data_IF_761328950257
#
_entry.id   IF_761328950257
#
_cell.length_a   1.000
_cell.length_b   1.000
_cell.length_c   1.000
_cell.angle_alpha   90.00
_cell.angle_beta   90.00
_cell.angle_gamma   90.00
#
_symmetry.space_group_name_H-M   'P 1'
#
loop_
_entity.id
_entity.type
_entity.pdbx_description
1 polymer ?
#
# COMPACT_ATOMS: atom_id res chain seq x y z
N UNK A 1 -5.27 -34.04 12.54
CA UNK A 1 -5.82 -32.04 12.97
C UNK A 1 -6.64 -31.72 11.47
N UNK A 2 -7.75 -30.84 12.31
CA UNK A 2 -8.84 -30.12 11.21
C UNK A 2 -8.70 -28.97 10.78
N UNK A 3 -8.33 -28.65 9.20
CA UNK A 3 -7.45 -27.45 9.17
C UNK A 3 -8.95 -26.75 8.46
N UNK A 4 -9.14 -25.74 9.38
CA UNK A 4 -10.21 -24.96 9.48
C UNK A 4 -9.63 -24.01 8.34
N UNK A 5 -10.79 -23.92 7.25
CA UNK A 5 -10.74 -23.16 6.14
C UNK A 5 -11.03 -21.49 6.46
N UNK A 6 -9.42 -20.82 6.12
CA UNK A 6 -9.22 -19.57 6.48
C UNK A 6 -9.15 -18.90 5.08
N UNK A 7 -9.82 -17.20 5.44
CA UNK A 7 -9.61 -16.04 4.56
C UNK A 7 -9.37 -14.82 4.93
N UNK A 8 -8.50 -14.08 4.34
CA UNK A 8 -8.47 -12.59 4.63
C UNK A 8 -9.17 -11.88 3.17
N UNK A 9 -9.62 -10.69 3.78
CA UNK A 9 -9.74 -9.64 2.81
C UNK A 9 -8.36 -8.85 1.67
N UNK A 10 -8.64 -8.82 0.36
CA UNK A 10 -7.58 -8.58 -0.22
C UNK A 10 -6.40 -7.52 0.01
N UNK A 11 -5.27 -7.16 -0.40
CA UNK A 11 -4.53 -6.19 -0.15
C UNK A 11 -3.16 -6.66 -0.56
N UNK A 12 -3.31 -6.75 -1.80
CA UNK A 12 -2.18 -6.07 -2.78
C UNK A 12 -1.31 -7.40 -2.40
N UNK A 13 -0.05 -7.12 -2.60
CA UNK A 13 1.19 -8.17 -2.70
C UNK A 13 1.23 -8.39 -0.91
N UNK A 14 0.56 -7.95 -0.34
CA UNK A 14 0.63 -8.38 1.10
C UNK A 14 0.10 -9.14 1.71
N UNK A 15 -1.08 -10.13 0.79
CA UNK A 15 -1.83 -10.82 1.14
C UNK A 15 -0.74 -12.34 0.77
N UNK A 16 0.22 -12.19 0.40
CA UNK A 16 1.58 -13.45 -0.26
C UNK A 16 1.80 -13.72 1.04
N UNK A 17 2.39 -12.79 2.44
CA UNK A 17 2.98 -13.28 3.78
C UNK A 17 1.78 -13.45 4.38
N UNK A 18 0.55 -12.88 4.35
CA UNK A 18 -0.18 -13.37 5.36
C UNK A 18 -0.96 -14.80 5.47
N UNK A 19 -0.98 -14.98 3.75
CA UNK A 19 -1.35 -16.58 3.30
C UNK A 19 -0.13 -17.51 3.89
N UNK A 20 0.90 -17.27 3.93
CA UNK A 20 2.28 -17.69 3.80
C UNK A 20 2.28 -18.21 5.37
N UNK A 21 1.70 -17.35 6.11
CA UNK A 21 1.99 -17.56 7.80
C UNK A 21 0.55 -18.30 8.20
N UNK A 22 -0.46 -17.87 7.25
CA UNK A 22 -1.82 -18.98 7.61
C UNK A 22 -1.60 -20.36 7.77
N UNK A 23 -0.85 -20.58 6.21
CA UNK A 23 -0.66 -22.10 5.65
C UNK A 23 0.61 -22.29 6.67
N UNK A 24 1.36 -21.97 7.46
CA UNK A 24 2.52 -22.50 8.22
C UNK A 24 1.42 -22.62 9.53
N UNK A 25 1.17 -21.99 10.40
CA UNK A 25 0.11 -22.47 11.18
C UNK A 25 -0.83 -23.87 11.27
N UNK A 26 -1.30 -23.71 9.86
CA UNK A 26 -1.78 -25.17 9.68
C UNK A 26 -3.26 -25.10 9.26
N UNK A 27 -4.03 -23.83 9.00
CA UNK A 27 -4.88 -23.62 8.16
C UNK A 27 -4.96 -24.44 6.56
N UNK A 28 -6.24 -24.26 6.15
CA UNK A 28 -6.27 -24.34 4.73
C UNK A 28 -6.86 -22.86 4.05
N UNK A 29 -5.78 -22.40 3.21
CA UNK A 29 -5.96 -20.77 3.01
C UNK A 29 -7.02 -20.90 1.80
N UNK A 30 -8.01 -20.07 1.91
CA UNK A 30 -8.62 -19.45 0.68
C UNK A 30 -8.54 -18.17 0.59
N UNK A 31 -8.05 -17.69 -0.52
CA UNK A 31 -7.77 -16.26 -0.84
C UNK A 31 -8.59 -15.87 -1.81
N UNK A 32 -8.91 -14.38 -1.74
CA UNK A 32 -9.85 -13.90 -2.55
C UNK A 32 -9.32 -13.74 -3.84
N UNK A 33 -9.41 -13.60 -5.15
CA UNK A 33 -9.09 -13.35 -6.61
C UNK A 33 -8.12 -11.63 -6.31
N UNK A 34 -7.38 -11.17 -7.28
CA UNK A 34 -6.82 -9.93 -7.26
C UNK A 34 -8.41 -8.96 -7.43
N UNK A 35 -8.88 -7.84 -6.49
CA UNK A 35 -9.66 -6.94 -7.07
C UNK A 35 -10.12 -6.84 -8.23
N UNK A 36 -11.10 -6.59 -8.54
CA UNK A 36 -11.84 -6.46 -9.90
C UNK A 36 -13.11 -5.70 -10.16
N UNK A 37 -13.60 -5.26 -11.18
CA UNK A 37 -14.70 -5.20 -10.84
C UNK A 37 -15.85 -5.77 -11.00
N UNK A 38 -16.10 -6.94 -10.82
CA UNK A 38 -16.83 -7.63 -9.31
C UNK A 38 -16.75 -7.68 -8.43
N UNK A 39 -15.18 -7.30 -7.86
CA UNK A 39 -15.47 -7.62 -6.01
C UNK A 39 -15.54 -5.51 -6.09
N UNK A 40 -15.90 -4.86 -6.47
CA UNK A 40 -16.01 -3.40 -6.59
C UNK A 40 -17.73 -3.53 -6.23
N UNK A 41 -18.22 -4.42 -7.35
CA UNK A 41 -19.82 -4.31 -7.63
C UNK A 41 -20.72 -4.83 -6.38
N UNK A 42 -20.01 -6.21 -5.89
CA UNK A 42 -20.31 -6.98 -4.59
C UNK A 42 -20.45 -6.10 -3.63
N UNK A 43 -19.28 -5.51 -3.21
CA UNK A 43 -18.80 -4.69 -2.46
C UNK A 43 -19.94 -3.43 -1.89
N UNK A 44 -19.97 -3.06 -3.15
CA UNK A 44 -20.85 -1.73 -3.02
C UNK A 44 -22.18 -2.28 -3.09
N UNK A 45 -22.83 -3.28 -3.73
CA UNK A 45 -24.28 -3.43 -3.58
C UNK A 45 -24.49 -3.84 -1.82
N UNK A 46 -23.67 -4.13 -1.09
CA UNK A 46 -23.88 -4.75 0.43
C UNK A 46 -22.82 -3.86 1.42
N UNK A 47 -22.96 -2.34 0.53
CA UNK A 47 -22.44 -1.35 1.99
C UNK A 47 -23.21 -0.19 1.95
N UNK A 48 -23.18 0.40 2.43
CA UNK A 48 -23.73 2.07 2.18
C UNK A 48 -22.94 2.78 1.09
N UNK A 49 -23.33 3.74 1.09
CA UNK A 49 -22.92 4.62 -0.27
C UNK A 49 -21.88 5.27 0.53
N UNK A 50 -21.86 6.05 1.36
CA UNK A 50 -21.14 7.11 2.07
C UNK A 50 -19.53 6.15 2.79
N UNK A 51 -19.76 4.62 2.99
CA UNK A 51 -18.43 4.25 2.90
C UNK A 51 -17.22 4.31 2.39
N UNK A 52 -16.33 4.44 2.36
CA UNK A 52 -14.93 5.00 2.16
C UNK A 52 -14.79 3.31 1.41
N UNK A 53 -13.78 3.69 0.33
CA UNK A 53 -13.82 2.42 -0.97
C UNK A 53 -13.43 0.84 -0.14
N UNK A 54 -12.73 1.16 0.75
CA UNK A 54 -11.28 0.10 1.50
C UNK A 54 -12.72 -1.22 2.50
N UNK A 55 -13.94 -0.24 2.92
CA UNK A 55 -14.49 -1.47 3.25
C UNK A 55 -15.61 -1.82 2.22
N UNK A 56 -15.92 -1.50 1.40
CA UNK A 56 -16.59 -2.21 0.38
C UNK A 56 -15.66 -2.87 -1.03
N UNK A 57 -14.38 -2.34 -0.51
CA UNK A 57 -13.88 -3.74 -1.15
C UNK A 57 -13.61 -4.84 -0.59
N UNK A 58 -13.39 -4.55 0.76
CA UNK A 58 -13.26 -5.94 1.61
C UNK A 58 -14.12 -6.75 2.06
N UNK A 59 -15.99 -6.22 1.89
CA UNK A 59 -16.81 -6.45 1.63
C UNK A 59 -17.44 -7.64 0.15
N UNK A 60 -16.57 -6.79 -0.61
CA UNK A 60 -16.53 -7.72 -2.10
C UNK A 60 -15.55 -8.47 -1.51
N UNK A 61 -14.62 -8.55 -1.56
CA UNK A 61 -13.42 -9.62 -1.35
C UNK A 61 -14.37 -10.94 -0.68
N UNK A 62 -14.60 -10.91 0.76
CA UNK A 62 -15.12 -11.80 1.18
C UNK A 62 -16.57 -12.69 0.21
N UNK A 63 -17.16 -11.45 -0.16
CA UNK A 63 -18.68 -12.34 -0.99
C UNK A 63 -18.30 -13.25 -1.96
N UNK A 64 -16.91 -13.35 -2.71
CA UNK A 64 -16.01 -13.84 -3.64
C UNK A 64 -15.40 -14.82 -3.88
N UNK A 65 -15.50 -15.15 -2.26
CA UNK A 65 -14.79 -16.53 -1.46
C UNK A 65 -15.78 -17.35 -0.69
N UNK A 66 -16.80 -16.67 -0.51
CA UNK A 66 -18.26 -17.76 0.06
C UNK A 66 -18.81 -18.13 -0.48
N UNK A 67 -18.49 -19.13 -1.66
CA UNK A 67 -18.77 -20.03 -2.62
C UNK A 67 -17.73 -21.27 -2.00
N UNK A 68 -16.67 -21.07 -1.77
CA UNK A 68 -15.75 -21.77 -1.58
C UNK A 68 -16.25 -22.17 0.23
N UNK A 69 -17.18 -22.32 0.90
CA UNK A 69 -17.32 -22.45 2.56
C UNK A 69 -16.42 -21.85 3.30
N UNK A 70 -16.32 -20.21 3.51
CA UNK A 70 -15.34 -20.36 4.44
C UNK A 70 -15.11 -20.69 5.68
N UNK A 71 -14.81 -21.46 6.76
CA UNK A 71 -15.24 -21.23 8.19
C UNK A 71 -14.86 -20.35 8.89
N UNK A 72 -13.71 -19.42 8.84
CA UNK A 72 -13.09 -18.77 9.61
C UNK A 72 -12.77 -17.39 8.77
N UNK A 73 -12.95 -15.77 8.97
CA UNK A 73 -12.29 -14.96 8.31
C UNK A 73 -11.80 -14.13 9.17
N UNK A 74 -10.21 -13.96 8.75
CA UNK A 74 -9.71 -12.69 9.87
C UNK A 74 -9.81 -11.13 9.49
N UNK A 75 -9.89 -10.60 10.36
CA UNK A 75 -9.89 -9.06 9.90
C UNK A 75 -8.80 -8.47 11.13
N UNK A 76 -8.10 -7.25 10.80
CA UNK A 76 -6.95 -6.43 11.27
C UNK A 76 -8.12 -5.55 11.64
N UNK A 77 -8.14 -5.02 13.15
CA UNK A 77 -9.04 -4.23 14.26
C UNK A 77 -8.64 -3.00 13.81
N UNK A 78 -8.45 -1.95 14.82
CA UNK A 78 -8.32 -0.49 14.26
C UNK A 78 -8.48 0.28 15.53
N UNK A 79 -7.60 1.17 16.32
CA UNK A 79 -7.77 1.89 17.24
C UNK A 79 -7.69 3.58 16.90
N UNK A 80 -8.53 4.22 16.92
CA UNK A 80 -8.29 5.79 17.12
C UNK A 80 -9.66 5.97 16.46
N UNK A 81 -9.76 7.40 15.63
CA UNK A 81 -10.97 8.38 15.47
C UNK A 81 -11.57 8.03 13.96
N UNK A 82 -11.04 6.64 12.96
CA UNK A 82 -11.38 6.37 11.80
C UNK A 82 -12.08 5.62 11.96
N UNK A 83 -13.40 5.35 11.07
CA UNK A 83 -14.20 4.03 10.86
C UNK A 83 -13.53 3.26 10.53
N UNK A 84 -12.33 2.98 10.62
CA UNK A 84 -11.54 1.40 10.18
C UNK A 84 -12.08 0.53 11.50
N UNK A 85 -11.77 1.38 12.44
CA UNK A 85 -11.99 0.86 13.59
C UNK A 85 -13.41 0.17 13.84
N UNK A 86 -14.77 0.59 13.16
CA UNK A 86 -15.57 -0.02 13.19
C UNK A 86 -15.75 -1.19 11.97
N UNK A 87 -14.90 -1.47 11.57
CA UNK A 87 -14.87 -2.27 10.50
C UNK A 87 -15.15 -3.80 10.26
N UNK A 88 -14.61 -4.51 11.49
CA UNK A 88 -14.95 -5.72 11.87
C UNK A 88 -16.41 -6.15 11.98
N UNK A 89 -17.20 -5.50 12.84
CA UNK A 89 -18.37 -5.16 13.58
C UNK A 89 -19.19 -5.35 12.07
N UNK A 90 -18.94 -4.03 11.34
CA UNK A 90 -19.93 -3.17 10.36
C UNK A 90 -19.89 -4.92 9.12
N UNK A 91 -18.70 -5.10 8.79
CA UNK A 91 -18.68 -6.45 8.06
C UNK A 91 -19.06 -7.82 8.46
N UNK A 92 -19.16 -8.16 9.69
CA UNK A 92 -19.64 -8.90 10.76
C UNK A 92 -21.06 -8.98 10.17
N UNK A 93 -21.72 -7.66 10.70
CA UNK A 93 -23.31 -7.68 10.73
C UNK A 93 -23.93 -7.98 9.03
N UNK A 94 -22.85 -7.58 8.18
CA UNK A 94 -23.33 -7.30 6.51
C UNK A 94 -23.45 -8.66 6.44
N UNK A 95 -22.42 -9.75 6.19
CA UNK A 95 -22.23 -10.76 6.04
C UNK A 95 -23.30 -11.79 6.88
N UNK A 96 -23.41 -11.38 8.11
CA UNK A 96 -25.12 -12.49 8.88
C UNK A 96 -26.31 -11.63 8.63
N UNK A 97 -26.67 -10.44 7.90
CA UNK A 97 -27.69 -9.92 7.16
C UNK A 97 -27.76 -10.69 5.92
N UNK A 98 -27.19 -11.37 5.73
CA UNK A 98 -26.76 -12.02 4.43
C UNK A 98 -27.01 -13.23 4.20
N UNK A 99 -27.11 -13.81 5.42
CA UNK A 99 -27.46 -15.34 5.87
C UNK A 99 -26.04 -16.28 5.53
N UNK A 100 -24.84 -15.74 6.24
CA UNK A 100 -23.64 -16.86 6.35
C UNK A 100 -23.50 -16.13 7.56
N UNK A 101 -23.73 -17.68 8.31
CA UNK A 101 -23.17 -17.82 9.81
C UNK A 101 -21.69 -18.16 9.43
N UNK A 102 -20.53 -17.68 9.20
CA UNK A 102 -19.08 -17.68 9.37
C UNK A 102 -18.38 -17.59 10.91
N UNK A 103 -17.56 -18.06 11.04
CA UNK A 103 -16.72 -17.05 12.46
C UNK A 103 -16.04 -16.20 11.59
N UNK A 104 -16.60 -14.95 12.00
CA UNK A 104 -15.63 -13.59 11.78
C UNK A 104 -14.40 -12.91 13.23
N UNK A 105 -13.08 -12.82 12.94
CA UNK A 105 -12.24 -12.79 14.05
C UNK A 105 -11.65 -11.70 13.77
N UNK A 106 -11.38 -10.79 14.55
CA UNK A 106 -11.02 -9.26 14.81
C UNK A 106 -9.65 -9.18 15.51
N UNK A 107 -8.80 -8.99 14.51
CA UNK A 107 -7.58 -8.90 15.23
C UNK A 107 -7.03 -7.70 15.89
N UNK A 108 -7.60 -7.23 16.84
CA UNK A 108 -7.02 -5.75 17.59
C UNK A 108 -5.40 -5.80 17.92
N UNK A 109 -5.19 -4.34 17.49
CA UNK A 109 -3.86 -3.99 17.41
C UNK A 109 -3.06 -4.48 18.84
N UNK A 110 -1.72 -5.17 19.36
CA UNK A 110 -1.89 -5.43 20.23
C UNK A 110 -0.93 -4.53 21.05
N UNK A 111 -1.99 -3.54 21.65
CA UNK A 111 -1.16 -2.58 22.41
C UNK A 111 -0.99 -3.22 23.77
N UNK A 112 -1.65 -4.30 24.40
CA UNK A 112 -1.01 -4.74 26.16
C UNK A 112 -0.92 -6.56 25.99
N UNK A 113 -1.83 -6.83 24.97
CA UNK A 113 -2.86 -8.47 25.05
C UNK A 113 -2.02 -9.43 23.79
N UNK A 114 -0.68 -9.70 23.72
CA UNK A 114 -0.42 -10.49 22.48
C UNK A 114 -0.68 -12.02 22.91
N UNK A 115 -0.84 -12.17 23.88
CA UNK A 115 -1.49 -13.51 24.57
C UNK A 115 -2.81 -13.86 23.80
N UNK A 116 -3.95 -13.27 23.82
CA UNK A 116 -5.14 -12.77 23.30
C UNK A 116 -4.48 -13.14 21.81
N UNK A 117 -4.28 -13.00 21.25
CA UNK A 117 -3.89 -13.15 19.68
C UNK A 117 -3.39 -14.57 19.43
N UNK A 118 -2.84 -15.37 20.34
CA UNK A 118 -2.07 -16.25 20.14
C UNK A 118 -3.19 -17.27 20.48
N UNK A 119 -3.96 -16.86 21.97
CA UNK A 119 -4.57 -18.16 21.93
C UNK A 119 -5.94 -18.27 20.96
N UNK A 120 -6.40 -16.82 20.48
CA UNK A 120 -7.40 -17.39 19.48
C UNK A 120 -6.62 -18.54 18.44
N UNK A 121 -5.44 -18.34 17.94
CA UNK A 121 -4.78 -19.25 16.77
C UNK A 121 -4.99 -20.34 17.68
N UNK A 122 -4.47 -20.80 18.55
CA UNK A 122 -4.19 -21.91 19.84
C UNK A 122 -6.39 -22.80 19.73
N UNK A 123 -7.01 -21.42 20.06
CA UNK A 123 -8.78 -22.40 19.70
C UNK A 123 -8.46 -22.52 18.68
N UNK A 124 -8.23 -22.20 17.36
CA UNK A 124 -8.46 -23.19 16.02
C UNK A 124 -7.46 -24.38 15.80
N UNK A 125 -6.25 -24.08 16.05
CA UNK A 125 -5.48 -25.36 15.95
C UNK A 125 -4.53 -25.75 16.85
N UNK A 126 -4.90 -25.44 17.88
CA UNK A 126 -4.69 -26.39 19.48
C UNK A 126 -3.01 -26.14 19.65
N UNK A 127 -2.85 -26.62 21.09
CA UNK A 127 -1.27 -26.01 21.79
C UNK A 127 0.43 -25.86 20.78
N UNK A 128 -0.41 -26.74 19.77
CA UNK A 128 0.89 -27.22 18.94
C UNK A 128 1.37 -25.63 18.21
N UNK A 129 0.22 -24.64 18.04
CA UNK A 129 0.61 -23.81 17.60
C UNK A 129 1.50 -22.59 18.10
N UNK A 130 2.09 -22.42 19.41
CA UNK A 130 3.02 -21.53 19.87
C UNK A 130 4.33 -22.07 19.26
N UNK A 131 4.22 -23.87 18.94
CA UNK A 131 5.88 -24.27 18.04
C UNK A 131 5.83 -23.36 16.66
N UNK A 132 5.22 -23.84 16.27
CA UNK A 132 4.66 -23.35 14.75
C UNK A 132 4.74 -21.61 14.80
N UNK A 133 4.51 -20.99 15.10
CA UNK A 133 4.16 -19.27 15.52
C UNK A 133 5.62 -18.74 14.26
N UNK A 134 6.83 -19.15 15.61
CA UNK A 134 8.10 -18.28 15.47
C UNK A 134 8.45 -18.62 14.18
N UNK A 135 8.13 -20.19 13.54
CA UNK A 135 8.63 -20.04 11.89
C UNK A 135 7.47 -19.77 10.76
N UNK A 136 6.30 -19.43 10.96
CA UNK A 136 5.40 -18.89 10.30
C UNK A 136 5.83 -17.51 10.61
N UNK A 137 5.78 -16.70 11.38
CA UNK A 137 6.05 -15.30 11.44
C UNK A 137 7.78 -15.28 10.37
N UNK A 138 8.46 -15.72 10.90
CA UNK A 138 10.32 -15.55 10.16
C UNK A 138 9.92 -15.70 8.79
N UNK A 139 8.68 -16.78 7.98
CA UNK A 139 8.53 -17.09 6.87
C UNK A 139 8.02 -16.15 5.89
N UNK A 140 6.84 -15.73 6.85
CA UNK A 140 6.27 -14.38 6.42
C UNK A 140 7.20 -12.94 6.48
N UNK A 141 7.43 -12.65 7.37
CA UNK A 141 8.59 -11.49 7.36
C UNK A 141 9.86 -11.83 6.01
N UNK A 142 10.49 -12.79 5.54
CA UNK A 142 10.85 -13.08 4.82
C UNK A 142 10.34 -12.76 3.50
N UNK A 143 9.67 -13.39 3.06
CA UNK A 143 8.48 -12.96 2.10
C UNK A 143 8.23 -11.64 2.05
N UNK A 144 7.29 -10.86 2.96
CA UNK A 144 7.52 -9.41 3.11
C UNK A 144 8.54 -8.39 2.43
N UNK A 145 9.37 -8.73 2.96
CA UNK A 145 10.82 -8.27 2.58
C UNK A 145 11.32 -8.49 1.48
N UNK A 146 11.23 -9.44 1.15
CA UNK A 146 11.73 -9.71 -0.12
C UNK A 146 11.15 -9.06 -1.38
N UNK A 147 9.41 -8.92 -1.13
CA UNK A 147 8.63 -8.08 -2.17
C UNK A 147 9.00 -6.42 -2.30
N UNK A 148 9.19 -6.61 -0.59
CA UNK A 148 9.47 -4.82 -0.60
C UNK A 148 10.69 -4.13 -1.36
N UNK A 149 11.41 -5.42 -0.83
CA UNK A 149 12.74 -4.87 -2.09
C UNK A 149 12.84 -4.68 -3.16
N UNK A 150 12.07 -5.93 -3.90
CA UNK A 150 12.12 -5.59 -5.36
C UNK A 150 10.88 -4.68 -5.90
N UNK A 151 10.00 -4.31 -5.10
CA UNK A 151 9.32 -3.28 -5.32
C UNK A 151 10.29 -1.96 -5.36
N UNK A 152 10.87 -1.36 -4.01
CA UNK A 152 11.45 -0.32 -4.69
C UNK A 152 12.60 -0.91 -5.40
N UNK A 153 13.07 -1.64 -5.95
CA UNK A 153 14.31 -1.80 -6.88
C UNK A 153 14.02 -1.53 -8.26
N UNK A 154 12.54 -2.62 -8.60
CA UNK A 154 11.83 -1.67 -9.67
C UNK A 154 11.48 -0.36 -9.81
N UNK A 155 11.32 0.27 -9.11
CA UNK A 155 10.69 1.58 -8.99
C UNK A 155 11.93 2.42 -9.32
N UNK A 156 13.16 2.69 -8.23
CA UNK A 156 13.83 3.15 -8.58
C UNK A 156 14.96 2.76 -9.97
N UNK A 157 15.17 2.02 -10.65
CA UNK A 157 15.85 1.84 -11.37
C UNK A 157 15.09 1.59 -12.94
N UNK A 158 13.81 2.28 -13.09
CA UNK A 158 12.65 2.36 -14.01
C UNK A 158 13.01 3.77 -14.98
N UNK A 159 13.90 4.85 -14.46
CA UNK A 159 14.57 5.88 -14.92
C UNK A 159 15.43 5.49 -16.30
N UNK A 160 16.22 4.63 -15.59
CA UNK A 160 17.35 4.41 -16.29
C UNK A 160 17.36 3.42 -17.39
N UNK A 161 16.26 2.76 -18.14
CA UNK A 161 15.89 1.86 -18.63
C UNK A 161 15.00 2.37 -20.19
N UNK A 162 15.45 1.97 -20.89
CA UNK A 162 14.31 2.62 -22.03
C UNK A 162 13.07 1.41 -22.28
N UNK A 163 12.02 2.11 -22.66
CA UNK A 163 10.55 1.54 -22.80
C UNK A 163 11.02 -0.08 -23.18
N UNK A 164 11.62 -0.54 -23.68
CA UNK A 164 11.68 -2.09 -23.69
C UNK A 164 11.85 -2.90 -22.44
N UNK A 165 12.86 -2.59 -21.90
CA UNK A 165 13.37 -2.64 -21.13
C UNK A 165 12.63 -2.76 -19.23
N UNK A 166 11.94 -1.45 -19.51
CA UNK A 166 10.75 -1.08 -18.75
C UNK A 166 9.70 -2.18 -18.58
N UNK A 167 9.32 -2.17 -19.63
CA UNK A 167 8.27 -3.58 -19.74
C UNK A 167 9.17 -4.96 -19.09
N UNK A 168 10.16 -5.71 -19.77
CA UNK A 168 10.90 -6.55 -19.21
C UNK A 168 10.59 -6.63 -17.40
N UNK A 169 11.56 -5.71 -17.24
CA UNK A 169 11.42 -5.55 -15.87
C UNK A 169 10.35 -5.67 -14.92
N UNK A 170 9.33 -5.09 -15.50
CA UNK A 170 7.76 -5.05 -14.57
C UNK A 170 6.83 -7.04 -15.28
N UNK A 171 7.83 -7.03 -16.15
CA UNK A 171 7.69 -8.68 -16.91
C UNK A 171 8.27 -10.15 -15.41
N UNK A 172 9.30 -9.71 -14.89
CA UNK A 172 10.27 -10.37 -14.02
C UNK A 172 9.78 -10.38 -12.96
N UNK A 173 9.36 -8.91 -12.20
CA UNK A 173 8.89 -8.39 -11.09
C UNK A 173 7.63 -9.48 -10.99
N UNK A 174 6.49 -9.58 -12.25
CA UNK A 174 5.00 -10.28 -11.75
C UNK A 174 5.97 -11.86 -11.49
N UNK A 175 6.87 -12.50 -12.31
CA UNK A 175 7.01 -13.89 -12.60
C UNK A 175 7.86 -14.19 -10.96
N UNK A 176 8.63 -12.89 -10.47
CA UNK A 176 9.28 -13.30 -8.84
C UNK A 176 8.04 -13.19 -7.88
N UNK A 177 6.74 -12.02 -8.23
CA UNK A 177 5.50 -12.52 -6.84
C UNK A 177 5.03 -13.58 -7.30
N UNK A 178 4.72 -14.06 -8.17
CA UNK A 178 4.45 -15.43 -8.58
C UNK A 178 5.06 -16.84 -7.81
N UNK A 179 6.92 -16.67 -7.97
CA UNK A 179 7.46 -17.52 -7.68
C UNK A 179 7.72 -17.29 -5.64
N UNK A 180 7.08 -15.78 -5.28
CA UNK A 180 7.59 -15.51 -3.72
C UNK A 180 5.90 -16.66 -3.27
N UNK A 181 5.49 -16.19 -3.97
CA UNK A 181 3.71 -16.79 -3.54
C UNK A 181 3.90 -18.14 -3.18
N UNK A 182 4.31 -19.11 -4.33
CA UNK A 182 4.85 -20.70 -4.24
C UNK A 182 6.27 -20.80 -3.42
N UNK A 183 6.87 -20.05 -2.81
CA UNK A 183 7.86 -20.30 -2.46
C UNK A 183 7.58 -20.94 -0.84
N UNK A 184 8.24 -22.13 -0.49
CA UNK A 184 8.39 -22.91 1.11
C UNK A 184 9.64 -22.24 1.44
N UNK A 185 9.45 -22.16 2.66
CA UNK A 185 10.57 -21.90 3.64
C UNK A 185 11.72 -20.59 2.99
N UNK A 186 12.40 -20.07 3.90
CA UNK A 186 13.44 -18.88 4.36
C UNK A 186 13.56 -18.84 3.33
N UNK A 187 14.83 -20.09 2.99
CA UNK A 187 16.04 -20.64 2.10
C UNK A 187 16.03 -20.61 0.33
N UNK A 188 14.70 -20.81 0.51
CA UNK A 188 13.93 -20.63 -1.30
C UNK A 188 13.83 -19.35 -1.50
N UNK A 189 13.12 -18.35 -0.34
CA UNK A 189 12.81 -16.74 -0.68
C UNK A 189 14.30 -16.17 -1.02
N UNK A 190 15.41 -16.77 -0.06
CA UNK A 190 16.34 -15.98 -0.87
C UNK A 190 17.30 -16.27 -1.78
N UNK A 191 16.86 -17.17 -2.30
CA UNK A 191 17.48 -17.81 -3.46
C UNK A 191 16.89 -17.36 -4.70
N UNK A 192 15.13 -16.82 -4.70
CA UNK A 192 14.73 -16.10 -5.27
C UNK A 192 14.82 -14.96 -5.99
N UNK A 193 15.21 -14.19 -4.39
CA UNK A 193 15.54 -12.28 -4.59
C UNK A 193 17.12 -12.55 -5.10
N UNK A 194 17.75 -13.21 -4.50
CA UNK A 194 19.32 -13.43 -5.23
C UNK A 194 19.32 -13.40 -6.97
N UNK A 195 18.78 -14.45 -7.23
CA UNK A 195 18.38 -14.77 -8.78
C UNK A 195 17.95 -13.71 -9.23
N UNK A 196 16.78 -13.37 -9.12
CA UNK A 196 15.72 -12.05 -9.60
C UNK A 196 16.52 -10.45 -9.79
N UNK A 197 17.38 -10.63 -8.90
CA UNK A 197 17.97 -9.26 -8.46
C UNK A 197 19.40 -9.11 -9.68
N UNK A 198 20.01 -10.41 -9.33
CA UNK A 198 20.99 -10.52 -10.25
C UNK A 198 20.85 -10.58 -11.44
N UNK A 199 19.53 -11.03 -12.00
CA UNK A 199 19.01 -10.70 -13.46
C UNK A 199 18.50 -9.40 -13.52
N UNK A 200 17.91 -8.21 -12.79
CA UNK A 200 17.92 -6.94 -12.72
C UNK A 200 18.38 -6.27 -13.00
N UNK A 201 20.19 -6.85 -12.28
CA UNK A 201 21.03 -5.80 -12.12
C UNK A 201 22.18 -6.02 -13.51
N UNK A 202 21.43 -7.24 -14.26
CA UNK A 202 22.28 -7.25 -15.75
C UNK A 202 21.48 -6.35 -16.62
N UNK A 203 20.64 -5.89 -16.56
CA UNK A 203 19.40 -5.29 -17.60
C UNK A 203 20.36 -3.95 -18.35
N UNK A 204 20.39 -3.39 -19.44
CA UNK A 204 21.04 -2.20 -19.63
C UNK A 204 20.43 -1.28 -19.41
N UNK A 205 21.70 -0.33 -18.76
CA UNK A 205 21.38 1.40 -17.94
C UNK A 205 21.77 1.87 -19.56
N UNK A 206 21.05 3.14 -19.34
CA UNK A 206 21.06 4.33 -19.73
C UNK A 206 20.99 5.64 -18.49
N UNK A 207 21.93 6.45 -18.88
CA UNK A 207 22.22 7.75 -18.20
C UNK A 207 20.95 8.67 -18.92
N UNK A 208 19.80 8.61 -17.82
CA UNK A 208 18.89 9.71 -18.49
C UNK A 208 19.31 10.99 -18.21
N UNK A 209 18.95 11.92 -19.36
CA UNK A 209 19.12 13.62 -18.92
C UNK A 209 19.11 14.29 -17.90
N UNK A 210 17.72 13.41 -17.32
CA UNK A 210 17.02 14.14 -16.28
C UNK A 210 16.35 12.77 -15.16
N UNK A 211 16.04 12.51 -14.46
CA UNK A 211 15.25 11.59 -13.53
C UNK A 211 14.41 12.71 -12.92
N UNK A 212 12.98 12.38 -14.12
CA UNK A 212 11.64 12.98 -13.01
C UNK A 212 11.64 12.04 -11.67
N UNK A 213 11.18 12.71 -10.30
CA UNK A 213 10.99 11.59 -8.92
C UNK A 213 9.52 11.99 -8.32
N UNK A 214 8.86 11.17 -8.24
CA UNK A 214 7.41 11.51 -7.70
C UNK A 214 7.15 10.68 -6.95
N UNK A 215 6.52 11.48 -6.03
CA UNK A 215 6.15 10.45 -4.30
C UNK A 215 4.59 10.26 -4.67
N UNK A 216 4.01 9.18 -3.75
CA UNK A 216 3.15 8.58 -3.89
C UNK A 216 2.58 8.22 -2.32
N UNK A 217 1.60 8.64 -2.13
CA UNK A 217 1.09 9.08 -0.52
C UNK A 217 -0.47 9.14 -0.25
N UNK A 218 -0.70 8.65 0.46
CA UNK A 218 -2.44 8.86 1.01
C UNK A 218 -2.53 7.68 1.88
N UNK A 219 -3.93 7.54 2.05
CA UNK A 219 -4.84 6.37 2.44
C UNK A 219 -4.06 4.78 2.03
N UNK A 220 -3.35 4.31 3.63
CA UNK A 220 -2.71 3.05 3.12
C UNK A 220 -2.87 1.76 2.39
N UNK A 221 -4.42 1.21 2.63
CA UNK A 221 -5.35 0.79 1.34
C UNK A 221 -5.11 0.83 -0.23
N UNK A 222 -5.17 1.97 0.14
CA UNK A 222 -5.69 3.32 -1.59
C UNK A 222 -4.13 3.26 -1.94
N UNK A 223 -3.25 3.27 -1.21
CA UNK A 223 -1.44 3.26 -1.91
C UNK A 223 -1.10 1.63 -1.89
N UNK A 224 -1.55 0.62 -0.73
CA UNK A 224 -1.09 -0.69 -1.23
C UNK A 224 -1.89 -1.58 -2.26
N UNK A 225 -2.74 -1.48 -2.47
CA UNK A 225 -4.03 -2.22 -3.27
C UNK A 225 -3.90 -1.54 -4.80
N UNK A 226 -3.43 -2.21 -5.93
CA UNK A 226 -3.32 -1.88 -7.34
C UNK A 226 -4.42 -1.91 -7.67
N UNK A 227 -5.05 -2.46 -7.52
CA UNK A 227 -7.01 -2.55 -7.87
C UNK A 227 -8.26 -1.34 -7.88
N UNK A 228 -7.32 -0.95 -6.82
CA UNK A 228 -8.13 0.43 -6.60
C UNK A 228 -7.53 1.77 -7.05
N UNK A 229 -6.16 1.37 -7.13
CA UNK A 229 -5.29 2.94 -7.11
C UNK A 229 -4.76 2.98 -8.93
N UNK A 230 -5.60 2.25 -9.77
CA UNK A 230 -5.61 1.81 -11.18
C UNK A 230 -3.72 1.58 -11.78
N UNK A 231 -3.19 0.46 -10.76
CA UNK A 231 -1.77 0.22 -10.98
C UNK A 231 -1.00 1.67 -11.41
N UNK A 232 -1.12 2.72 -10.64
CA UNK A 232 -0.34 3.82 -11.00
C UNK A 232 1.53 3.77 -10.62
N UNK A 233 1.67 3.39 -9.49
CA UNK A 233 2.77 2.77 -9.32
C UNK A 233 3.72 1.93 -10.87
N UNK A 234 3.00 1.34 -11.37
CA UNK A 234 3.67 0.62 -13.18
C UNK A 234 3.63 1.56 -14.04
N UNK A 235 2.26 2.00 -14.15
CA UNK A 235 2.01 3.34 -15.04
C UNK A 235 3.15 4.31 -15.15
N UNK A 236 3.59 4.93 -13.82
CA UNK A 236 4.73 5.37 -14.05
C UNK A 236 6.36 5.24 -13.96
N UNK A 237 6.13 3.92 -13.47
CA UNK A 237 7.47 3.68 -13.34
C UNK A 237 7.58 3.49 -15.17
N UNK A 238 6.55 2.58 -15.88
CA UNK A 238 6.80 2.23 -17.77
C UNK A 238 6.46 3.61 -18.48
N UNK A 239 6.54 4.91 -17.60
CA UNK A 239 6.90 6.01 -18.18
C UNK A 239 7.93 6.59 -18.15
N UNK A 240 8.80 5.89 -16.93
CA UNK A 240 10.60 6.21 -17.12
C UNK A 240 10.77 7.23 -15.87
N UNK A 241 9.60 7.35 -14.57
CA UNK A 241 9.44 7.73 -13.83
C UNK A 241 10.19 7.15 -12.62
N UNK A 242 10.61 7.82 -11.85
CA UNK A 242 10.85 7.25 -10.66
C UNK A 242 10.08 7.37 -9.62
N UNK A 243 9.31 6.26 -9.18
CA UNK A 243 8.34 6.21 -8.02
C UNK A 243 9.10 6.43 -6.52
N UNK A 244 8.50 6.79 -5.60
CA UNK A 244 8.64 6.55 -4.30
C UNK A 244 7.15 6.40 -3.58
N UNK A 245 7.08 5.38 -2.45
CA UNK A 245 5.66 5.36 -2.00
C UNK A 245 5.90 5.09 -0.69
N UNK A 246 5.23 5.71 0.26
CA UNK A 246 5.62 6.44 1.18
C UNK A 246 5.30 5.46 2.39
N UNK A 247 4.39 4.37 1.80
CA UNK A 247 4.01 3.26 2.78
C UNK A 247 4.01 2.04 2.00
N UNK A 248 5.23 0.94 3.09
CA UNK A 248 5.27 -0.11 2.90
C UNK A 248 4.94 -0.90 4.11
N UNK A 249 4.28 -1.89 3.81
CA UNK A 249 3.48 -2.92 5.10
C UNK A 249 4.35 -3.01 6.04
N UNK A 250 5.85 -3.46 5.56
CA UNK A 250 6.66 -3.76 6.87
C UNK A 250 6.81 -2.56 7.53
N UNK A 251 7.20 -1.69 7.12
CA UNK A 251 7.79 0.02 7.37
C UNK A 251 6.37 0.12 8.43
N UNK A 252 4.94 0.21 8.21
CA UNK A 252 3.92 0.17 8.67
C UNK A 252 3.57 -0.27 10.08
N UNK A 253 3.59 -1.77 9.70
CA UNK A 253 3.69 -2.73 10.24
C UNK A 253 4.49 -2.77 11.82
N UNK A 254 5.71 -2.28 11.46
CA UNK A 254 6.89 -1.96 12.49
C UNK A 254 6.11 -1.09 13.39
N UNK A 255 6.25 0.37 12.96
CA UNK A 255 5.42 1.46 13.62
C UNK A 255 4.05 1.18 13.91
N UNK A 256 3.16 0.31 13.42
CA UNK A 256 1.90 -0.06 14.05
C UNK A 256 2.22 -0.86 15.31
N UNK A 257 2.21 -2.07 15.09
CA UNK A 257 2.49 -2.72 16.30
C UNK A 257 3.92 -3.24 17.21
N UNK A 258 5.24 -2.61 16.72
CA UNK A 258 6.38 -2.66 17.55
C UNK A 258 6.54 -1.42 18.49
N UNK A 259 6.85 -0.64 17.49
CA UNK A 259 7.41 1.06 18.15
C UNK A 259 5.61 1.50 19.00
N UNK A 260 4.69 1.35 18.52
CA UNK A 260 3.47 1.35 19.44
C UNK A 260 3.75 0.76 20.93
N UNK A 261 4.19 -1.01 20.85
CA UNK A 261 4.18 -1.55 22.12
C UNK A 261 5.31 -1.08 22.81
N UNK A 262 6.39 -0.53 21.81
CA UNK A 262 7.30 0.18 22.83
C UNK A 262 7.10 1.83 23.54
N UNK A 263 5.71 1.86 22.94
CA UNK A 263 5.55 3.23 23.43
C UNK A 263 6.58 4.28 22.93
N UNK A 264 7.08 4.17 22.06
CA UNK A 264 7.78 5.10 21.22
C UNK A 264 6.64 6.04 20.25
N UNK A 265 6.90 7.09 20.72
CA UNK A 265 6.16 8.36 19.55
C UNK A 265 6.51 8.39 18.05
N UNK A 266 6.42 6.97 17.14
CA UNK A 266 6.98 7.57 16.11
C UNK A 266 6.56 8.17 15.35
N UNK A 267 4.68 9.04 15.89
CA UNK A 267 4.48 9.83 14.99
C UNK A 267 4.72 11.14 15.36
N UNK A 268 5.68 11.12 16.11
CA UNK A 268 6.14 12.49 16.56
C UNK A 268 6.84 12.81 15.43
N UNK A 269 7.84 12.42 14.79
CA UNK A 269 8.57 13.16 13.50
C UNK A 269 7.13 14.06 12.26
N UNK A 270 6.16 13.13 12.27
CA UNK A 270 5.58 13.50 11.67
C UNK A 270 4.77 14.62 11.62
N UNK A 271 3.82 14.50 13.03
CA UNK A 271 3.37 15.28 13.73
C UNK A 271 4.40 16.83 13.61
N UNK A 272 5.30 16.83 13.99
CA UNK A 272 6.40 17.82 14.04
C UNK A 272 6.30 18.16 12.35
N UNK A 273 6.49 18.02 11.16
CA UNK A 273 6.73 18.18 9.86
C UNK A 273 5.37 18.67 9.44
N UNK A 274 4.17 18.38 10.17
CA UNK A 274 2.72 18.41 9.60
C UNK A 274 2.16 19.78 10.85
N UNK A 275 3.20 19.60 11.61
CA UNK A 275 2.35 21.17 13.00
C UNK A 275 1.82 22.37 12.16
N UNK A 276 3.19 23.03 11.17
CA UNK A 276 1.95 24.16 10.63
C UNK A 276 0.50 23.89 10.05
N UNK A 277 0.03 22.94 9.41
CA UNK A 277 -0.77 23.19 8.86
C UNK A 277 -2.07 21.70 9.55
N UNK A 278 -1.09 20.50 10.31
CA UNK A 278 -2.23 19.98 11.23
C UNK A 278 -1.65 20.02 12.70
N UNK A 279 -2.16 20.33 13.50
CA UNK A 279 -1.68 20.23 15.17
C UNK A 279 -1.88 19.39 15.33
N UNK A 280 -3.58 18.26 15.32
CA UNK A 280 -3.67 17.45 15.99
C UNK A 280 -3.98 15.88 14.73
N UNK A 281 -3.79 15.03 15.32
CA UNK A 281 -4.04 13.61 14.79
C UNK A 281 -5.97 13.51 14.63
N UNK A 282 -6.37 13.39 13.43
CA UNK A 282 -8.01 13.18 13.39
C UNK A 282 -8.06 11.93 12.74
N UNK A 283 -7.45 11.05 12.90
CA UNK A 283 -7.79 9.73 12.05
C UNK A 283 -7.27 9.33 10.94
N UNK A 284 -6.97 8.11 10.53
CA UNK A 284 -6.51 7.61 9.15
C UNK A 284 -4.93 7.55 8.82
N UNK A 285 -4.36 8.51 8.08
CA UNK A 285 -3.28 8.94 7.41
C UNK A 285 -3.03 10.18 7.16
N UNK A 286 -3.93 11.31 8.08
CA UNK A 286 -4.11 12.24 7.53
C UNK A 286 -2.71 13.50 7.99
N UNK A 287 -2.30 13.22 9.04
CA UNK A 287 -0.77 13.57 9.56
C UNK A 287 0.27 13.32 8.65
N UNK A 288 0.22 11.76 8.31
CA UNK A 288 1.22 10.86 7.46
C UNK A 288 1.20 11.83 6.01
N UNK A 289 0.24 11.85 5.75
CA UNK A 289 -0.23 12.42 4.12
C UNK A 289 0.06 13.99 3.76
N UNK A 290 -0.18 14.51 5.00
CA UNK A 290 0.67 16.32 5.06
C UNK A 290 2.21 15.86 5.53
N UNK A 291 2.34 15.08 6.14
CA UNK A 291 3.97 15.32 7.22
C UNK A 291 5.05 15.02 5.44
N UNK A 292 4.65 13.75 4.12
CA UNK A 292 4.69 13.47 3.53
C UNK A 292 4.90 14.40 2.59
N UNK A 293 4.10 15.30 2.39
CA UNK A 293 4.16 16.16 1.29
C UNK A 293 5.47 16.77 1.69
N UNK A 294 5.45 17.35 3.13
CA UNK A 294 6.21 18.26 3.21
C UNK A 294 8.11 17.86 3.33
N UNK A 295 7.61 16.60 3.62
CA UNK A 295 9.15 15.49 3.17
C UNK A 295 9.62 15.39 1.70
N UNK A 296 8.27 15.77 1.14
CA UNK A 296 8.66 15.29 -0.77
C UNK A 296 9.18 16.50 -0.93
N UNK A 297 8.80 17.35 -0.57
CA UNK A 297 9.06 19.23 -0.99
C UNK A 297 10.79 18.78 -0.57
N UNK A 298 11.49 18.90 0.94
CA UNK A 298 12.00 18.87 1.60
C UNK A 298 13.32 18.04 0.78
N UNK A 299 12.41 17.07 0.40
CA UNK A 299 13.93 16.13 -0.36
C UNK A 299 14.20 15.99 -1.98
N UNK A 300 13.42 17.17 -2.48
CA UNK A 300 13.82 17.35 -3.57
C UNK A 300 12.89 16.68 -4.92
N UNK A 301 11.87 16.35 -4.26
CA UNK A 301 10.88 15.98 -5.19
C UNK A 301 10.12 16.52 -6.30
N UNK A 302 9.79 16.24 -7.44
CA UNK A 302 9.31 16.92 -8.27
C UNK A 302 7.68 17.19 -8.34
N UNK A 303 7.46 16.49 -7.65
CA UNK A 303 5.96 16.20 -7.40
C UNK A 303 5.55 14.74 -6.32
N UNK A 304 3.76 15.02 -5.98
CA UNK A 304 3.57 14.25 -4.97
C UNK A 304 1.64 14.04 -5.66
N UNK A 305 1.43 12.92 -5.76
CA UNK A 305 0.64 12.08 -5.90
C UNK A 305 0.00 12.03 -4.55
N UNK A 306 -1.27 12.62 -4.41
CA UNK A 306 -1.95 12.03 -2.91
C UNK A 306 -3.69 10.89 -3.52
N UNK A 307 -3.40 9.81 -2.65
CA UNK A 307 -4.61 8.81 -3.02
C UNK A 307 -5.44 8.42 -1.82
N UNK A 308 -6.36 9.13 -2.42
CA UNK A 308 -7.70 9.08 -1.05
C UNK A 308 -9.10 8.40 -1.41
N UNK A 309 -9.98 7.89 -0.40
CA UNK A 309 -10.59 7.24 -0.65
C UNK A 309 -11.82 8.19 -0.91
N UNK A 310 -12.84 8.19 -1.58
CA UNK A 310 -13.88 8.80 -1.01
C UNK A 310 -14.86 8.57 -0.12
N UNK A 311 -15.78 9.64 0.77
CA UNK A 311 -15.83 8.68 2.02
C UNK A 311 -14.65 8.89 3.21
N UNK A 312 -13.42 9.21 2.91
CA UNK A 312 -12.45 9.19 3.81
C UNK A 312 -12.48 10.50 4.92
N UNK A 313 -13.09 10.99 5.48
CA UNK A 313 -12.56 12.01 6.25
C UNK A 313 -11.27 12.35 6.50
N UNK A 314 -10.51 11.93 6.92
CA UNK A 314 -9.31 12.22 7.27
C UNK A 314 -8.74 12.22 6.28
N UNK A 315 -8.15 12.11 4.84
CA UNK A 315 -7.90 12.06 3.83
C UNK A 315 -8.70 13.44 3.08
N UNK A 316 -9.75 13.47 3.23
CA UNK A 316 -10.28 14.37 2.86
C UNK A 316 -9.89 16.01 3.30
N UNK A 317 -9.85 15.82 5.00
CA UNK A 317 -9.25 16.99 5.20
C UNK A 317 -7.66 17.18 5.48
N UNK A 318 -7.12 16.10 4.77
CA UNK A 318 -5.47 16.32 4.50
C UNK A 318 -5.55 16.74 2.73
N UNK A 319 -6.10 16.30 2.11
CA UNK A 319 -6.19 17.08 0.56
C UNK A 319 -6.27 18.41 0.74
N UNK A 320 -6.66 19.52 1.50
CA UNK A 320 -7.06 20.49 1.61
C UNK A 320 -5.73 21.30 1.73
N UNK A 321 -5.16 20.74 2.90
CA UNK A 321 -3.74 21.35 3.44
C UNK A 321 -2.33 20.87 2.60
N UNK A 322 -3.00 19.27 1.59
CA UNK A 322 -1.81 19.45 1.13
C UNK A 322 -1.84 20.48 -0.67
N UNK A 323 -3.13 20.56 -0.32
CA UNK A 323 -3.08 21.64 -2.08
C UNK A 323 -2.88 22.83 -0.94
N UNK A 324 -3.13 23.28 -0.39
CA UNK A 324 -2.43 24.55 0.22
C UNK A 324 -0.93 24.50 0.09
N UNK A 325 -0.53 23.29 0.75
CA UNK A 325 1.05 23.22 0.77
C UNK A 325 1.48 23.56 -0.59
N UNK A 326 1.62 22.72 -1.11
CA UNK A 326 0.99 23.15 -3.14
C UNK A 326 1.43 24.16 -3.73
N UNK A 327 0.47 25.02 -3.28
CA UNK A 327 0.41 26.76 -3.73
C UNK A 327 1.70 27.32 -2.63
N UNK A 328 1.51 27.46 -1.63
CA UNK A 328 2.61 28.07 -0.56
C UNK A 328 4.08 27.95 -0.98
N UNK A 329 4.36 26.49 -1.10
CA UNK A 329 5.88 25.67 -1.54
C UNK A 329 6.20 26.39 -3.15
N UNK A 330 5.15 26.27 -3.60
CA UNK A 330 5.22 26.32 -5.13
C UNK A 330 6.02 24.64 -5.58
N UNK A 331 4.90 23.77 -4.85
CA UNK A 331 5.02 22.00 -4.61
C UNK A 331 4.27 21.62 -5.84
N UNK A 332 4.67 21.01 -6.99
CA UNK A 332 3.62 20.04 -8.01
C UNK A 332 2.44 19.05 -6.69
N UNK A 333 1.49 19.30 -7.11
CA UNK A 333 0.44 18.57 -5.96
C UNK A 333 -0.72 17.87 -6.89
N UNK A 334 -0.97 16.56 -7.07
CA UNK A 334 -2.13 15.92 -7.63
C UNK A 334 -3.00 15.15 -6.31
N UNK A 335 -4.67 15.45 -5.92
CA UNK A 335 -4.94 14.33 -5.30
C UNK A 335 -6.49 13.58 -6.10
N UNK A 336 -5.92 12.56 -6.28
CA UNK A 336 -7.30 11.65 -6.83
C UNK A 336 -8.27 11.13 -5.43
N UNK A 337 -9.46 11.09 -5.57
CA UNK A 337 -10.18 10.95 -4.98
C UNK A 337 -10.96 10.11 -5.41
N UNK A 338 -10.57 8.71 -4.92
CA UNK A 338 -11.09 7.48 -5.71
C UNK A 338 -12.20 6.90 -5.28
N UNK A 339 -13.28 6.32 -6.13
CA UNK A 339 -14.84 5.72 -5.35
C UNK A 339 -14.93 4.14 -6.41
N UNK A 340 -15.51 3.23 -6.54
CA UNK A 340 -16.47 2.41 -7.31
C UNK A 340 -16.74 2.51 -8.56
N UNK A 341 -16.89 4.00 -8.56
CA UNK A 341 -16.79 4.52 -10.14
C UNK A 341 -16.06 5.21 -10.43
N UNK A 342 -14.83 5.53 -10.26
CA UNK A 342 -13.77 5.61 -10.86
C UNK A 342 -13.16 5.09 -12.49
N UNK A 343 -13.47 6.01 -13.27
CA UNK A 343 -13.17 5.11 -14.79
C UNK A 343 -11.37 5.19 -14.85
N UNK A 344 -10.66 4.33 -14.78
CA UNK A 344 -9.44 4.07 -15.03
C UNK A 344 -8.70 4.68 -16.25
N UNK A 345 -9.64 5.15 -17.03
CA UNK A 345 -9.13 6.12 -18.22
C UNK A 345 -8.92 7.77 -17.43
N UNK A 346 -9.77 8.25 -17.08
CA UNK A 346 -10.11 9.40 -16.46
C UNK A 346 -8.94 9.70 -15.08
N UNK A 347 -8.90 8.42 -14.42
CA UNK A 347 -7.61 8.64 -13.88
C UNK A 347 -5.96 8.81 -14.34
N UNK A 348 -6.09 7.95 -15.31
CA UNK A 348 -4.70 7.79 -16.31
C UNK A 348 -4.58 9.50 -16.78
N UNK A 349 -5.28 9.80 -17.23
CA UNK A 349 -5.42 11.27 -17.91
C UNK A 349 -5.34 12.20 -17.21
N UNK A 350 -5.25 11.84 -15.83
CA UNK A 350 -5.41 13.07 -14.77
C UNK A 350 -3.65 13.14 -14.76
N UNK A 351 -3.20 11.85 -13.78
CA UNK A 351 -2.01 11.78 -13.83
C UNK A 351 -1.05 11.99 -14.94
N UNK A 352 -1.05 11.76 -16.62
CA UNK A 352 -0.86 12.30 -17.33
C UNK A 352 -0.36 13.45 -17.81
N UNK A 353 -1.66 14.11 -17.48
CA UNK A 353 -1.32 15.89 -17.70
C UNK A 353 -0.57 16.22 -16.14
N UNK A 354 -0.79 15.77 -14.99
CA UNK A 354 0.13 16.09 -14.25
C UNK A 354 1.39 15.80 -14.11
N UNK A 355 1.96 14.64 -14.87
CA UNK A 355 3.36 14.05 -15.13
C UNK A 355 3.63 15.61 -15.80
N UNK A 356 2.96 15.69 -17.37
CA UNK A 356 3.45 16.73 -18.41
C UNK A 356 3.78 17.81 -17.71
N UNK A 357 3.04 18.61 -16.77
CA UNK A 357 2.73 19.88 -15.99
C UNK A 357 4.04 19.71 -15.28
N UNK A 358 4.68 18.62 -14.37
CA UNK A 358 5.55 18.38 -13.39
C UNK A 358 6.97 18.34 -14.52
N UNK A 359 7.04 17.71 -15.96
CA UNK A 359 8.34 18.10 -16.44
C UNK A 359 8.29 19.23 -17.04
N UNK A 360 7.22 19.89 -17.86
CA UNK A 360 7.62 21.12 -18.47
C UNK A 360 8.15 22.22 -17.63
N UNK A 361 7.77 22.49 -16.09
CA UNK A 361 7.40 23.08 -15.13
C UNK A 361 9.94 23.29 -15.11
N UNK A 362 10.17 21.77 -14.49
CA UNK A 362 11.62 21.27 -14.31
C UNK A 362 12.49 21.97 -15.70
N UNK A 363 11.92 21.56 -16.83
CA UNK A 363 12.33 22.34 -17.59
C UNK A 363 12.64 23.68 -17.86
N UNK A 364 11.80 24.95 -17.84
CA UNK A 364 12.00 25.57 -17.54
C UNK A 364 12.60 26.55 -16.90
N UNK A 365 12.50 25.95 -15.57
CA UNK A 365 13.58 25.86 -14.42
C UNK A 365 14.44 26.14 -14.82
N UNK A 366 15.13 24.87 -15.35
CA UNK A 366 16.89 24.77 -15.77
C UNK A 366 16.84 25.63 -16.57
N UNK A 367 16.46 26.46 -17.95
CA UNK A 367 16.08 27.63 -19.08
C UNK A 367 16.87 28.56 -18.07
N UNK A 368 15.60 29.01 -17.40
CA UNK A 368 16.14 30.71 -16.48
C UNK A 368 16.89 30.10 -15.88
N UNK A 369 17.59 29.06 -15.36
CA UNK A 369 19.31 29.04 -14.92
C UNK A 369 20.11 29.21 -15.21
N UNK A 370 19.89 28.54 -16.52
CA UNK A 370 21.08 28.79 -17.73
C UNK A 370 21.26 29.92 -18.33
N UNK A 371 20.02 30.59 -18.22
CA UNK A 371 20.41 32.35 -18.77
C UNK A 371 21.12 33.29 -18.06
N UNK A 372 21.10 32.87 -16.91
CA UNK A 372 21.61 33.82 -16.08
C UNK A 372 23.43 33.36 -15.22
N UNK A 373 23.90 32.42 -16.21
CA UNK A 373 25.23 31.99 -16.22
C UNK A 373 25.94 33.25 -17.14
N UNK A 374 25.26 33.00 -18.47
CA UNK A 374 25.47 33.90 -19.56
C UNK A 374 26.06 35.50 -19.46
N UNK A 375 25.47 35.96 -18.28
CA UNK A 375 25.36 37.53 -18.01
C UNK A 375 26.72 37.97 -17.23
N UNK A 376 26.94 36.93 -16.74
CA UNK A 376 28.39 37.23 -15.60
C UNK A 376 29.47 37.58 -16.03
N UNK A 377 29.93 37.45 -16.78
CA UNK A 377 31.39 36.87 -18.09
C UNK A 377 31.61 38.07 -18.67
N UNK A 378 30.67 39.55 -18.92
CA UNK A 378 30.76 40.56 -19.82
C UNK A 378 30.92 42.01 -18.90
N UNK A 379 31.78 41.86 -17.77
CA UNK A 379 31.72 43.82 -17.60
C UNK A 379 33.27 43.48 -16.89
#
# INVERSE_FOLDING_TARGET
>A
MPRYKASVAQLGTAIIPIKSIMLELGFDVIMPPPVSKETLMLGSSHTPEFACLPLKVNVGSYLQILPQEPEVIFMVGGVGPCRFGLYGEVQKEILHSLGYDLEFVVLEPPKEHLSEVIDIFVRFLGDGTWRRLPRALYIGYKKLIALEKIDKKVLALAPHLNAIWRQKLWEEKEAFVRKIDNAAGAARVDRIVRETMAKIDSFPREEPEEIFRLMITGEFFMVLEPGVNFHLEKYLSLAGIEVDRTIFFWDWFKKAVFLSMLRVNWQKEYLDLARPYLSRFVGGHAVESVAHTMEAFNKGYDGLIHLAPFGCMPEVTAMSLIRQIGREKRFPTLSLLLDEHASGTGVITRVEAFVDLVKNRKLYERQGRGGQKVCRSSF
#
